data_IF_134021376283
#
_entry.id   IF_134021376283
#
_cell.length_a   1.000
_cell.length_b   1.000
_cell.length_c   1.000
_cell.angle_alpha   90.00
_cell.angle_beta   90.00
_cell.angle_gamma   90.00
#
_symmetry.space_group_name_H-M   'P 1'
#
loop_
_entity.id
_entity.type
_entity.pdbx_description
1 polymer ?
#
# COMPACT_ATOMS: atom_id res chain seq x y z
N UNK A 1 44.73 -3.84 40.93
CA UNK A 1 44.66 -2.73 41.22
C UNK A 1 43.73 -1.81 40.64
N UNK A 2 42.47 -1.26 41.20
CA UNK A 2 41.72 -0.74 39.80
C UNK A 2 41.24 -0.64 39.03
N UNK A 3 39.86 -1.03 38.55
CA UNK A 3 38.92 0.31 37.86
C UNK A 3 38.71 1.48 37.13
N UNK A 4 38.24 1.32 36.61
CA UNK A 4 37.01 2.46 36.04
C UNK A 4 36.48 1.53 34.70
N UNK A 5 35.43 0.93 34.95
CA UNK A 5 33.60 1.37 34.55
C UNK A 5 33.15 2.10 32.95
N UNK A 6 32.48 0.96 32.54
CA UNK A 6 31.23 1.39 31.44
C UNK A 6 29.91 1.38 32.23
N UNK A 7 28.96 2.46 32.34
CA UNK A 7 28.41 2.73 33.09
C UNK A 7 26.98 2.24 32.04
N UNK A 8 26.39 1.22 32.05
CA UNK A 8 24.61 0.64 32.01
C UNK A 8 23.65 1.34 32.82
N UNK A 9 23.14 2.40 32.59
CA UNK A 9 21.76 3.08 33.45
C UNK A 9 20.46 1.80 33.14
N UNK A 10 20.27 1.65 34.73
CA UNK A 10 19.32 0.21 34.97
C UNK A 10 18.41 1.45 35.21
N UNK A 11 16.91 1.49 34.62
CA UNK A 11 16.27 1.52 34.77
C UNK A 11 15.10 0.39 35.69
N UNK A 12 14.54 1.01 36.78
CA UNK A 12 14.52 0.43 37.64
C UNK A 12 12.96 -0.19 37.54
N UNK A 13 12.45 -1.19 38.06
CA UNK A 13 11.46 -1.92 37.88
C UNK A 13 10.82 -2.32 38.65
N UNK A 14 9.95 -1.78 39.58
CA UNK A 14 9.48 -1.78 41.06
C UNK A 14 8.66 -3.12 41.30
N UNK A 15 9.63 -4.01 41.49
CA UNK A 15 8.30 -5.34 42.07
C UNK A 15 7.88 -5.22 43.32
N UNK A 16 6.43 -5.16 43.62
CA UNK A 16 5.85 -5.37 44.72
C UNK A 16 5.43 -6.86 44.49
N UNK A 17 6.24 -7.37 45.58
CA UNK A 17 5.86 -9.12 45.90
C UNK A 17 4.78 -9.17 46.61
N UNK A 18 3.32 -8.80 46.63
CA UNK A 18 2.86 -9.69 47.56
C UNK A 18 2.67 -11.27 47.55
N UNK A 19 3.13 -11.92 48.20
CA UNK A 19 3.21 -13.20 48.83
C UNK A 19 1.84 -13.22 49.70
N UNK A 20 0.83 -14.17 48.41
CA UNK A 20 -0.43 -14.54 49.26
C UNK A 20 -0.68 -15.88 48.84
N UNK A 21 -0.35 -17.02 49.73
CA UNK A 21 -0.88 -18.25 49.94
C UNK A 21 -1.72 -18.60 50.76
N UNK A 22 -2.73 -19.37 49.56
CA UNK A 22 -4.11 -19.96 49.59
C UNK A 22 -5.28 -19.47 50.33
N UNK A 23 -5.82 -18.63 50.32
CA UNK A 23 -7.45 -18.66 50.73
C UNK A 23 -8.42 -18.82 49.71
N UNK A 24 -8.90 -20.00 49.10
CA UNK A 24 -9.80 -20.07 48.21
C UNK A 24 -11.80 -20.09 49.00
N UNK A 25 -12.39 -19.37 48.10
CA UNK A 25 -13.77 -19.49 48.02
C UNK A 25 -14.13 -17.85 48.47
N UNK A 26 -14.06 -16.61 48.47
CA UNK A 26 -14.99 -15.75 48.33
C UNK A 26 -14.87 -15.52 46.59
N UNK A 27 -16.01 -15.08 46.37
CA UNK A 27 -16.45 -15.41 44.73
C UNK A 27 -15.39 -14.34 43.96
N UNK A 28 -14.68 -15.06 43.16
CA UNK A 28 -13.76 -14.57 42.30
C UNK A 28 -14.10 -14.18 40.92
N UNK A 29 -14.30 -12.94 40.81
CA UNK A 29 -15.13 -12.66 39.37
C UNK A 29 -13.75 -12.46 38.23
N UNK A 30 -13.51 -13.20 37.91
CA UNK A 30 -12.44 -13.39 36.62
C UNK A 30 -13.35 -13.06 35.78
N UNK A 31 -12.67 -11.21 34.84
CA UNK A 31 -13.04 -11.39 33.34
C UNK A 31 -11.90 -11.28 32.77
N UNK A 32 -12.10 -11.77 31.40
CA UNK A 32 -11.01 -11.60 30.65
C UNK A 32 -11.43 -10.40 29.67
N UNK A 33 -10.51 -10.04 29.14
CA UNK A 33 -10.67 -8.74 28.19
C UNK A 33 -9.24 -9.20 26.77
N UNK A 34 -10.17 -8.79 25.37
CA UNK A 34 -8.85 -9.64 24.31
C UNK A 34 -9.27 -8.51 23.63
N UNK A 35 -7.78 -7.82 23.21
CA UNK A 35 -7.71 -6.40 22.50
C UNK A 35 -6.51 -7.14 21.24
N UNK A 36 -7.62 -6.42 19.86
CA UNK A 36 -7.14 -6.71 18.66
C UNK A 36 -6.49 -5.47 17.96
N UNK A 37 -5.78 -5.36 17.27
CA UNK A 37 -5.31 -4.02 16.39
C UNK A 37 -6.38 -4.29 14.93
N UNK A 38 -6.57 -3.01 14.28
CA UNK A 38 -7.61 -3.69 13.36
C UNK A 38 -7.43 -3.47 12.26
N UNK A 39 -5.89 -3.98 12.08
CA UNK A 39 -5.36 -3.95 10.68
C UNK A 39 -5.03 -6.23 10.65
N UNK A 40 -5.99 -6.73 11.21
CA UNK A 40 -5.92 -7.81 10.77
C UNK A 40 -6.39 -8.79 10.31
N UNK A 41 -6.57 -9.50 8.92
CA UNK A 41 -7.09 -9.79 8.13
C UNK A 41 -8.64 -10.49 8.59
N UNK A 42 -9.61 -10.53 7.79
CA UNK A 42 -10.45 -11.30 8.46
C UNK A 42 -10.73 -12.77 8.27
N UNK A 43 -10.26 -13.24 7.42
CA UNK A 43 -9.39 -14.82 7.39
C UNK A 43 -8.08 -15.05 7.71
N UNK A 44 -7.25 -16.65 7.36
CA UNK A 44 -5.70 -16.36 8.17
C UNK A 44 -5.36 -16.51 6.93
N UNK A 45 -5.45 -15.82 5.72
CA UNK A 45 -5.11 -15.44 4.55
C UNK A 45 -4.72 -14.03 3.86
N UNK A 46 -3.35 -13.78 3.21
CA UNK A 46 -3.56 -12.60 2.50
C UNK A 46 -4.39 -12.58 1.49
N UNK A 47 -5.54 -12.19 0.69
CA UNK A 47 -6.16 -12.32 -0.32
C UNK A 47 -5.89 -12.29 -1.86
N UNK A 48 -4.49 -11.01 -1.33
CA UNK A 48 -3.82 -10.89 -2.62
C UNK A 48 -2.71 -11.67 -3.03
N UNK A 49 -2.37 -12.02 -2.03
CA UNK A 49 -0.84 -13.64 -2.25
C UNK A 49 -1.61 -14.95 -2.36
N UNK A 50 -2.48 -15.20 -1.24
CA UNK A 50 -3.15 -16.43 -0.94
C UNK A 50 -2.04 -17.09 0.11
N UNK A 51 -1.33 -16.37 0.67
CA UNK A 51 -0.30 -16.48 1.92
C UNK A 51 -0.83 -16.78 2.77
N UNK A 52 -0.35 -17.67 3.84
CA UNK A 52 -1.04 -17.63 5.62
C UNK A 52 -1.03 -15.93 6.45
N UNK A 53 -1.76 -15.59 6.89
CA UNK A 53 -1.55 -14.66 8.02
C UNK A 53 -1.97 -15.14 8.96
N UNK A 54 -1.10 -14.75 10.48
CA UNK A 54 -1.41 -14.60 11.67
C UNK A 54 -2.02 -14.12 12.15
N UNK A 55 -3.00 -13.98 13.15
CA UNK A 55 -3.68 -13.22 13.81
C UNK A 55 -5.30 -12.71 13.15
N UNK A 56 -5.71 -13.42 12.00
CA UNK A 56 -6.78 -13.03 11.63
C UNK A 56 -7.87 -12.96 12.59
N UNK A 57 -8.98 -12.42 12.62
CA UNK A 57 -10.53 -12.00 13.40
C UNK A 57 -10.92 -13.36 13.56
N UNK A 58 -10.81 -14.34 12.17
CA UNK A 58 -11.32 -15.75 12.66
C UNK A 58 -10.75 -16.80 13.72
N UNK A 59 -9.31 -16.32 13.61
CA UNK A 59 -8.70 -16.84 14.86
C UNK A 59 -8.74 -16.25 16.37
N UNK A 60 -9.04 -14.82 16.32
CA UNK A 60 -9.10 -14.19 17.43
C UNK A 60 -10.30 -14.97 18.07
N UNK A 61 -11.57 -14.74 17.34
CA UNK A 61 -12.87 -15.19 17.34
C UNK A 61 -12.87 -16.92 18.27
N UNK A 62 -12.39 -17.60 17.12
CA UNK A 62 -11.91 -19.25 17.96
C UNK A 62 -11.07 -18.96 19.43
N UNK A 63 -9.77 -18.03 19.45
CA UNK A 63 -10.13 -17.65 20.45
C UNK A 63 -10.52 -17.61 21.58
N UNK A 64 -11.56 -16.45 21.72
CA UNK A 64 -11.89 -15.68 22.36
C UNK A 64 -13.33 -16.72 22.94
N UNK A 65 -13.88 -17.82 21.93
CA UNK A 65 -14.59 -18.79 22.37
C UNK A 65 -13.95 -20.24 23.22
N UNK A 66 -12.29 -20.78 23.25
CA UNK A 66 -11.92 -21.13 24.32
C UNK A 66 -11.99 -20.70 25.64
N UNK A 67 -11.54 -19.42 25.76
CA UNK A 67 -11.62 -18.76 27.07
C UNK A 67 -12.75 -18.89 27.80
N UNK A 68 -14.32 -18.78 26.70
CA UNK A 68 -16.02 -18.81 27.07
C UNK A 68 -15.82 -19.84 27.57
N UNK A 69 -15.28 -21.27 27.12
CA UNK A 69 -15.71 -22.36 27.53
C UNK A 69 -14.92 -22.39 28.74
N UNK A 70 -13.94 -22.23 29.20
CA UNK A 70 -13.39 -21.90 30.55
C UNK A 70 -13.75 -20.88 31.68
N UNK A 71 -13.93 -19.87 31.36
CA UNK A 71 -14.11 -18.64 32.08
C UNK A 71 -16.14 -17.87 32.39
N UNK A 72 -16.70 -19.03 31.12
CA UNK A 72 -18.38 -18.37 31.07
C UNK A 72 -18.01 -17.67 29.92
N UNK A 73 -19.42 -17.78 28.81
CA UNK A 73 -19.67 -16.68 27.85
C UNK A 73 -19.66 -15.15 28.26
N UNK A 74 -19.66 -14.82 29.96
CA UNK A 74 -20.50 -13.59 30.56
C UNK A 74 -18.91 -13.27 30.67
N UNK A 75 -18.01 -13.29 31.37
CA UNK A 75 -17.16 -12.91 31.49
C UNK A 75 -15.22 -13.12 30.56
N UNK A 76 -15.89 -13.11 29.14
CA UNK A 76 -14.85 -13.04 28.09
C UNK A 76 -15.34 -12.11 27.21
N UNK A 77 -14.48 -11.04 27.27
CA UNK A 77 -14.75 -9.85 26.11
C UNK A 77 -13.83 -9.66 24.74
N UNK A 78 -14.59 -9.32 23.96
CA UNK A 78 -13.14 -9.08 22.99
C UNK A 78 -13.48 -7.67 22.20
N UNK A 79 -12.38 -6.85 22.18
CA UNK A 79 -12.54 -5.67 21.44
C UNK A 79 -11.69 -5.35 20.03
N UNK A 80 -12.03 -5.78 18.56
CA UNK A 80 -11.06 -4.73 17.64
C UNK A 80 -11.12 -3.20 17.90
N UNK A 81 -9.75 -2.53 17.71
CA UNK A 81 -9.47 -1.12 17.50
C UNK A 81 -8.76 -0.77 16.34
N UNK A 82 -9.30 -0.22 15.72
CA UNK A 82 -9.69 0.42 14.18
C UNK A 82 -8.15 1.57 14.32
N UNK A 83 -6.97 1.58 14.86
CA UNK A 83 -6.16 2.54 14.81
C UNK A 83 -5.58 2.26 13.55
N UNK A 84 -5.33 0.96 13.26
CA UNK A 84 -4.90 0.79 11.69
C UNK A 84 -5.23 0.58 10.14
N UNK A 85 -4.57 1.29 9.16
CA UNK A 85 -4.82 1.11 8.11
C UNK A 85 -5.32 -0.40 7.52
N UNK A 86 -6.69 -1.28 6.89
CA UNK A 86 -6.91 -2.65 6.15
C UNK A 86 -5.54 -3.04 5.60
N UNK A 87 -5.02 -4.26 5.23
CA UNK A 87 -4.15 -4.89 4.75
C UNK A 87 -4.65 -4.60 2.75
N UNK A 88 -4.01 -4.10 1.97
CA UNK A 88 -4.55 -4.13 1.28
C UNK A 88 -5.73 -5.16 -0.25
N UNK A 89 -5.46 -6.33 0.27
CA UNK A 89 -5.92 -7.57 0.06
C UNK A 89 -7.47 -7.41 0.80
N UNK A 90 -7.66 -6.99 2.49
CA UNK A 90 -8.61 -6.83 2.64
C UNK A 90 -9.45 -5.28 2.50
N UNK A 91 -8.88 -4.23 2.56
CA UNK A 91 -9.20 -2.62 1.84
C UNK A 91 -9.65 -3.05 0.52
N UNK A 92 -9.20 -3.80 -0.49
CA UNK A 92 -9.76 -4.01 -1.83
C UNK A 92 -11.38 -4.83 -1.76
N UNK A 93 -11.25 -6.04 -0.46
CA UNK A 93 -12.81 -7.00 -0.75
C UNK A 93 -13.32 -6.08 -0.23
N UNK A 94 -13.16 -5.10 1.08
CA UNK A 94 -13.79 -4.47 1.63
C UNK A 94 -15.05 -3.28 0.51
N UNK A 95 -13.65 -2.71 -0.29
CA UNK A 95 -14.28 -1.74 -0.83
C UNK A 95 -15.49 -2.38 -2.50
N UNK A 96 -14.87 -3.45 -3.05
CA UNK A 96 -15.53 -3.45 -4.11
C UNK A 96 -15.75 -5.42 -4.26
N UNK A 97 -15.82 -6.26 -3.20
CA UNK A 97 -16.93 -7.16 -3.34
C UNK A 97 -17.52 -7.03 -1.71
N UNK A 98 -17.40 -7.59 -0.44
CA UNK A 98 -18.49 -7.26 0.42
C UNK A 98 -17.45 -6.67 1.52
N UNK A 99 -18.40 -5.35 2.12
CA UNK A 99 -17.88 -4.85 3.06
C UNK A 99 -18.61 -4.81 4.34
N UNK A 100 -19.47 -5.69 4.31
CA UNK A 100 -19.98 -6.41 6.13
C UNK A 100 -19.60 -7.41 6.15
N UNK A 101 -18.55 -8.15 5.71
CA UNK A 101 -17.72 -9.70 5.78
C UNK A 101 -17.35 -9.88 6.75
N UNK A 102 -16.53 -8.75 6.73
CA UNK A 102 -15.92 -8.51 7.91
C UNK A 102 -16.30 -8.38 10.26
N UNK A 103 -17.75 -7.59 9.56
CA UNK A 103 -18.32 -6.86 10.51
C UNK A 103 -19.26 -8.07 10.92
N UNK A 104 -19.43 -8.92 10.31
CA UNK A 104 -20.07 -10.46 10.46
C UNK A 104 -19.23 -11.46 11.45
N UNK A 105 -18.60 -11.77 11.00
CA UNK A 105 -16.90 -12.24 11.70
C UNK A 105 -16.79 -12.03 12.87
N UNK A 106 -16.70 -10.32 13.12
CA UNK A 106 -16.40 -9.70 14.50
C UNK A 106 -17.77 -9.78 15.16
N UNK A 107 -18.90 -9.92 14.86
CA UNK A 107 -20.11 -9.87 15.43
C UNK A 107 -20.23 -11.48 15.79
N UNK A 108 -19.94 -12.26 15.12
CA UNK A 108 -20.25 -13.76 15.70
C UNK A 108 -19.31 -13.78 16.54
N UNK A 109 -17.96 -13.49 16.30
CA UNK A 109 -16.95 -13.78 17.66
C UNK A 109 -17.20 -12.89 19.04
N UNK A 110 -18.23 -11.95 19.01
CA UNK A 110 -18.85 -11.17 20.02
C UNK A 110 -18.11 -9.86 20.35
N UNK A 111 -17.28 -9.73 19.04
CA UNK A 111 -16.36 -8.72 19.36
C UNK A 111 -17.14 -7.26 19.35
N UNK A 112 -16.76 -6.29 20.23
CA UNK A 112 -17.51 -4.94 20.19
C UNK A 112 -16.37 -3.93 19.83
N UNK A 113 -17.16 -3.30 19.33
CA UNK A 113 -16.20 -1.88 18.37
C UNK A 113 -16.92 -0.39 19.09
N UNK A 114 -16.21 0.57 18.81
CA UNK A 114 -16.88 1.84 19.00
C UNK A 114 -17.13 2.18 20.46
N UNK A 115 -18.08 3.08 21.11
CA UNK A 115 -18.54 3.27 22.40
C UNK A 115 -18.25 2.31 23.27
N UNK A 116 -18.83 0.97 23.05
CA UNK A 116 -18.82 -0.19 23.71
C UNK A 116 -17.69 -0.90 23.95
N UNK A 117 -16.78 -0.70 22.98
CA UNK A 117 -14.94 -1.34 23.31
C UNK A 117 -14.38 -0.27 23.62
N UNK A 118 -14.90 0.98 23.83
CA UNK A 118 -14.30 2.43 24.89
C UNK A 118 -14.63 2.01 25.77
N UNK A 119 -15.50 1.93 26.56
CA UNK A 119 -16.30 1.34 27.74
C UNK A 119 -15.13 0.49 28.77
N UNK A 120 -15.11 -0.82 27.36
CA UNK A 120 -14.69 -1.70 27.97
C UNK A 120 -12.79 -1.62 28.57
N UNK A 121 -12.18 -1.01 27.69
CA UNK A 121 -10.96 -0.56 27.26
C UNK A 121 -10.93 0.07 28.59
N UNK A 122 -11.43 1.48 29.18
CA UNK A 122 -12.06 2.11 30.17
C UNK A 122 -12.05 0.91 31.64
N UNK A 123 -12.62 -0.02 31.61
CA UNK A 123 -13.36 -0.85 32.92
C UNK A 123 -11.80 -1.65 32.77
N UNK A 124 -11.08 -2.24 31.82
CA UNK A 124 -9.77 -2.51 31.93
C UNK A 124 -9.16 -2.26 32.19
N UNK A 125 -8.87 -0.99 32.50
CA UNK A 125 -7.81 -0.08 32.69
C UNK A 125 -6.62 0.13 31.38
N UNK A 126 -7.11 -0.24 30.19
CA UNK A 126 -5.88 -0.34 29.02
C UNK A 126 -5.59 0.95 28.64
N UNK A 127 -4.01 1.00 28.82
CA UNK A 127 -3.82 2.32 28.43
C UNK A 127 -3.40 2.46 26.52
N UNK A 128 -3.82 3.41 26.24
CA UNK A 128 -3.49 3.71 24.90
C UNK A 128 -2.11 3.37 24.06
N UNK A 129 -0.94 3.71 25.22
CA UNK A 129 0.30 3.17 24.76
C UNK A 129 1.03 1.86 24.64
N UNK A 130 -0.23 1.08 25.31
CA UNK A 130 0.28 -0.62 25.43
C UNK A 130 -0.44 -1.08 24.65
N UNK A 131 -1.52 -0.51 23.49
CA UNK A 131 -1.90 -0.98 22.34
C UNK A 131 -1.19 -0.60 20.90
N UNK A 132 -0.84 0.70 21.07
CA UNK A 132 -0.03 1.57 20.02
C UNK A 132 1.02 0.86 19.64
N UNK A 133 1.79 0.60 20.93
CA UNK A 133 2.94 -0.36 20.92
C UNK A 133 2.73 -1.92 20.94
N UNK A 134 1.74 -2.08 20.25
CA UNK A 134 1.48 -3.79 19.63
C UNK A 134 2.44 -3.51 18.27
N UNK A 135 2.53 -5.28 18.12
CA UNK A 135 2.76 -5.54 16.50
C UNK A 135 2.11 -6.47 15.87
N UNK A 136 1.99 -6.55 15.00
CA UNK A 136 0.98 -7.25 14.19
C UNK A 136 0.81 -8.41 14.32
N UNK A 137 1.34 -9.40 15.11
CA UNK A 137 1.65 -10.54 15.42
C UNK A 137 1.80 -10.87 17.12
N UNK A 138 0.85 -9.18 17.52
CA UNK A 138 0.59 -9.43 19.12
C UNK A 138 -0.78 -9.26 19.13
N UNK A 139 -1.71 -9.85 20.12
CA UNK A 139 -2.64 -9.21 21.03
C UNK A 139 -2.49 -8.88 22.43
N UNK A 140 -3.34 -8.05 23.17
CA UNK A 140 -3.20 -7.87 24.28
C UNK A 140 -4.07 -8.41 25.35
N UNK A 141 -3.94 -8.94 25.93
CA UNK A 141 -4.82 -10.00 26.66
C UNK A 141 -4.56 -9.23 28.55
N UNK A 142 -5.85 -8.58 28.49
CA UNK A 142 -5.75 -8.25 29.83
C UNK A 142 -7.22 -8.95 30.57
N UNK A 143 -6.44 -9.43 31.72
CA UNK A 143 -7.06 -10.05 33.20
C UNK A 143 -7.66 -9.18 34.17
N UNK A 144 -9.06 -9.16 34.32
CA UNK A 144 -9.59 -8.43 35.70
C UNK A 144 -10.36 -9.18 36.32
N UNK A 145 -9.48 -9.11 37.62
CA UNK A 145 -9.94 -9.76 39.03
C UNK A 145 -10.37 -9.19 39.92
N UNK A 146 -11.50 -9.42 40.15
CA UNK A 146 -12.57 -8.25 41.88
C UNK A 146 -12.34 -9.41 42.67
N UNK A 147 -11.74 -9.21 44.14
CA UNK A 147 -11.61 -9.66 45.56
C UNK A 147 -11.66 -8.57 46.48
N UNK A 148 -13.03 -9.03 47.04
CA UNK A 148 -12.80 -8.57 48.16
C UNK A 148 -13.44 -6.94 48.06
N UNK A 149 -13.80 -6.40 47.30
CA UNK A 149 -14.07 -4.77 46.54
C UNK A 149 -12.57 -4.33 45.68
N UNK A 150 -11.85 -4.78 45.88
CA UNK A 150 -10.85 -4.62 45.43
C UNK A 150 -10.39 -4.71 43.59
N UNK A 151 -10.35 -4.32 43.14
CA UNK A 151 -10.03 -4.83 41.63
C UNK A 151 -8.21 -4.92 41.49
N UNK A 152 -7.66 -5.86 40.28
CA UNK A 152 -6.66 -6.09 40.44
C UNK A 152 -6.81 -6.12 38.83
N UNK A 153 -6.12 -5.35 37.58
CA UNK A 153 -5.75 -6.15 36.01
C UNK A 153 -4.32 -6.54 36.50
N UNK A 154 -4.41 -7.33 34.77
CA UNK A 154 -3.10 -8.12 34.66
C UNK A 154 -3.26 -8.13 33.26
N UNK A 155 -2.03 -7.18 32.37
CA UNK A 155 -2.05 -6.89 30.91
C UNK A 155 -0.77 -7.92 30.45
N UNK A 156 -1.10 -8.93 29.60
CA UNK A 156 0.12 -9.53 28.72
C UNK A 156 -0.11 -9.43 27.19
N UNK A 157 0.98 -9.05 26.41
CA UNK A 157 1.59 -9.59 25.24
C UNK A 157 0.85 -11.45 24.82
N UNK A 158 0.21 -11.23 23.82
CA UNK A 158 -0.15 -12.88 23.00
C UNK A 158 0.35 -12.95 22.20
N UNK A 159 1.21 -13.74 21.37
CA UNK A 159 1.98 -13.97 20.35
C UNK A 159 0.74 -14.88 19.61
N UNK A 160 0.26 -14.08 18.43
CA UNK A 160 -0.64 -14.17 17.66
C UNK A 160 -0.25 -15.53 16.84
N UNK A 161 0.75 -15.66 16.64
CA UNK A 161 1.38 -16.67 15.25
C UNK A 161 1.11 -17.90 15.51
N UNK A 162 0.67 -18.44 16.73
CA UNK A 162 0.21 -19.96 16.88
C UNK A 162 -1.52 -19.59 17.33
N UNK A 163 -2.16 -18.68 16.81
CA UNK A 163 -3.38 -18.39 16.73
C UNK A 163 -4.60 -19.11 15.29
N UNK A 164 -5.09 -20.59 15.58
CA UNK A 164 -5.60 -20.99 14.31
C UNK A 164 -7.87 -20.75 14.78
N UNK A 165 -8.01 -20.72 13.62
CA UNK A 165 -9.40 -20.62 13.85
C UNK A 165 -9.74 -21.95 14.01
N UNK A 166 -10.52 -22.30 14.64
CA UNK A 166 -11.32 -23.43 15.19
C UNK A 166 -11.95 -24.30 13.45
N UNK A 167 -11.66 -26.14 13.68
CA UNK A 167 -12.49 -26.25 12.75
C UNK A 167 -14.15 -26.24 12.57
N UNK A 168 -14.75 -25.64 13.57
CA UNK A 168 -16.44 -25.55 13.37
C UNK A 168 -15.69 -23.97 12.67
N UNK A 169 -15.34 -22.75 13.50
CA UNK A 169 -15.56 -21.87 12.52
C UNK A 169 -15.12 -21.84 11.24
N UNK A 170 -13.64 -22.30 10.90
CA UNK A 170 -13.69 -22.68 9.39
C UNK A 170 -14.77 -23.37 8.66
N UNK A 171 -15.97 -24.18 9.47
CA UNK A 171 -16.50 -25.23 8.50
C UNK A 171 -17.81 -23.43 8.45
N UNK A 172 -17.93 -22.86 9.16
CA UNK A 172 -19.16 -22.09 9.45
C UNK A 172 -18.77 -20.80 8.83
N UNK A 173 -17.49 -20.47 8.12
CA UNK A 173 -17.46 -18.99 6.88
C UNK A 173 -16.53 -19.52 5.98
N UNK A 174 -16.98 -21.24 5.55
CA UNK A 174 -15.74 -22.02 4.30
C UNK A 174 -16.48 -20.82 3.04
N UNK A 175 -17.62 -20.56 3.25
CA UNK A 175 -18.24 -20.05 1.62
C UNK A 175 -17.88 -18.69 1.05
N UNK A 176 -17.88 -17.85 2.77
CA UNK A 176 -17.58 -16.51 2.54
C UNK A 176 -15.35 -16.73 2.15
N UNK A 177 -15.17 -17.45 2.90
CA UNK A 177 -13.44 -17.82 2.22
C UNK A 177 -13.46 -18.20 0.94
N UNK A 178 -13.96 -19.08 0.51
CA UNK A 178 -13.77 -19.18 -0.91
C UNK A 178 -14.30 -17.65 -1.63
N UNK A 179 -15.21 -17.49 -1.64
CA UNK A 179 -15.61 -15.96 -2.32
C UNK A 179 -14.30 -14.97 -1.90
N UNK A 180 -14.05 -14.35 -1.15
CA UNK A 180 -12.71 -13.45 -0.83
C UNK A 180 -11.81 -14.27 -2.00
N UNK A 181 -11.57 -15.91 -1.26
CA UNK A 181 -10.34 -16.62 -2.79
C UNK A 181 -10.87 -16.13 -3.98
N UNK A 182 -12.00 -16.64 -4.45
CA UNK A 182 -12.55 -16.33 -5.82
C UNK A 182 -11.79 -15.04 -6.56
N UNK A 183 -12.50 -13.72 -5.66
CA UNK A 183 -12.64 -12.88 -5.77
C UNK A 183 -11.55 -12.57 -6.28
N UNK A 184 -10.24 -12.46 -6.16
CA UNK A 184 -8.64 -12.44 -6.18
C UNK A 184 -8.26 -13.22 -6.95
N UNK A 185 -8.56 -14.50 -7.47
CA UNK A 185 -8.39 -15.49 -8.27
C UNK A 185 -9.03 -14.72 -9.81
N UNK A 186 -10.41 -14.55 -9.66
CA UNK A 186 -10.92 -14.03 -10.76
C UNK A 186 -10.10 -13.22 -12.12
N UNK A 187 -10.13 -13.71 -13.37
CA UNK A 187 -9.80 -12.06 -14.23
C UNK A 187 -10.43 -11.13 -13.93
N UNK A 188 -9.89 -9.75 -14.07
CA UNK A 188 -10.65 -8.58 -13.87
C UNK A 188 -10.49 -7.88 -15.15
N UNK A 189 -10.19 -8.40 -15.80
CA UNK A 189 -9.91 -7.67 -18.26
C UNK A 189 -8.97 -8.87 -18.63
N UNK A 190 -8.87 -8.28 -19.69
CA UNK A 190 -8.15 -8.84 -20.68
C UNK A 190 -6.81 -8.26 -21.29
N UNK A 191 -5.84 -8.74 -21.55
CA UNK A 191 -4.68 -7.79 -21.62
C UNK A 191 -4.45 -8.42 -23.30
N UNK A 192 -4.86 -7.50 -24.67
CA UNK A 192 -4.77 -8.08 -25.87
C UNK A 192 -2.81 -7.92 -26.14
N UNK A 193 -1.89 -7.68 -25.68
CA UNK A 193 -0.35 -7.89 -26.05
C UNK A 193 0.65 -7.28 -24.78
N UNK A 194 1.55 -8.54 -24.78
CA UNK A 194 2.36 -8.76 -23.22
C UNK A 194 2.92 -7.11 -23.14
N UNK A 195 2.85 -6.58 -22.43
CA UNK A 195 3.52 -5.23 -22.35
C UNK A 195 4.66 -5.10 -21.14
N UNK A 196 5.74 -4.70 -21.01
CA UNK A 196 6.98 -4.63 -20.41
C UNK A 196 7.39 -3.24 -19.67
N UNK A 197 7.73 -3.12 -18.45
CA UNK A 197 8.76 -2.19 -17.99
C UNK A 197 10.05 -1.45 -18.58
N UNK A 198 10.53 -2.30 -19.31
CA UNK A 198 11.92 -2.14 -20.04
C UNK A 198 11.47 -1.14 -21.06
N UNK A 199 10.65 -0.73 -21.38
CA UNK A 199 10.18 -0.03 -22.18
C UNK A 199 10.38 1.74 -22.13
N UNK A 200 9.83 1.79 -20.50
CA UNK A 200 10.04 2.60 -19.66
C UNK A 200 11.31 3.67 -20.11
N UNK A 201 12.20 3.26 -20.18
CA UNK A 201 13.33 3.30 -19.60
C UNK A 201 14.04 4.33 -21.08
N UNK A 202 13.42 4.01 -22.35
CA UNK A 202 14.13 4.36 -23.67
C UNK A 202 13.06 5.07 -24.59
N UNK A 203 12.08 5.43 -24.26
CA UNK A 203 10.87 6.40 -25.05
C UNK A 203 9.89 5.99 -24.16
N UNK A 204 8.31 6.57 -24.84
CA UNK A 204 7.00 6.06 -24.71
C UNK A 204 6.75 4.82 -24.53
N UNK A 205 6.20 4.31 -23.96
CA UNK A 205 5.95 2.92 -23.27
C UNK A 205 4.53 2.22 -22.85
N UNK A 206 3.93 1.71 -23.74
CA UNK A 206 2.28 0.37 -23.53
C UNK A 206 2.54 0.55 -22.38
N UNK A 207 3.67 0.03 -21.35
CA UNK A 207 3.29 0.01 -20.15
C UNK A 207 3.16 1.34 -19.22
N UNK A 208 3.57 2.15 -19.63
CA UNK A 208 2.76 3.64 -19.12
C UNK A 208 1.09 4.04 -19.38
N UNK A 209 0.96 3.69 -20.60
CA UNK A 209 0.14 4.59 -21.39
C UNK A 209 -0.99 3.66 -20.41
N UNK A 210 -1.30 2.37 -20.03
CA UNK A 210 -1.95 1.43 -19.23
C UNK A 210 -2.28 2.76 -18.11
N UNK A 211 -1.55 3.02 -17.09
CA UNK A 211 -1.22 3.74 -15.85
C UNK A 211 -1.75 5.11 -16.23
N UNK A 212 -1.32 5.71 -17.40
CA UNK A 212 -2.10 7.07 -18.27
C UNK A 212 -3.27 7.20 -17.98
N UNK A 213 -3.95 5.95 -18.45
CA UNK A 213 -5.43 6.11 -18.90
C UNK A 213 -6.17 5.76 -17.75
N UNK A 214 -5.58 4.66 -17.16
CA UNK A 214 -5.93 4.89 -15.13
C UNK A 214 -5.87 6.20 -14.80
N UNK A 215 -5.04 6.69 -14.60
CA UNK A 215 -4.82 8.74 -13.77
C UNK A 215 -4.98 9.68 -14.94
N UNK A 216 -6.12 9.51 -15.88
CA UNK A 216 -6.72 10.43 -16.44
C UNK A 216 -8.44 9.93 -16.05
N UNK A 217 -8.62 8.87 -15.77
CA UNK A 217 -10.28 8.26 -15.83
C UNK A 217 -10.78 8.42 -14.67
N UNK A 218 -9.07 8.23 -13.50
CA UNK A 218 -9.38 8.73 -12.26
C UNK A 218 -9.71 10.14 -11.60
N UNK A 219 -8.75 11.16 -12.52
CA UNK A 219 -8.44 12.48 -12.57
C UNK A 219 -8.90 13.42 -13.64
N UNK A 220 -10.21 12.95 -14.04
CA UNK A 220 -10.47 13.87 -15.17
C UNK A 220 -10.64 15.00 -15.67
N UNK A 221 -9.87 15.84 -14.56
CA UNK A 221 -10.02 17.38 -14.98
C UNK A 221 -7.81 17.75 -15.15
N UNK A 222 -7.26 16.53 -15.01
CA UNK A 222 -5.69 16.65 -15.30
C UNK A 222 -5.67 16.74 -16.66
N UNK A 223 -4.92 17.96 -17.13
CA UNK A 223 -4.39 17.91 -18.65
C UNK A 223 -3.25 16.78 -19.13
N UNK A 224 -2.34 16.77 -17.84
CA UNK A 224 -0.68 16.03 -18.13
C UNK A 224 -1.15 14.94 -17.31
N UNK A 225 -0.15 13.80 -17.37
CA UNK A 225 -0.09 12.43 -16.82
C UNK A 225 1.27 12.26 -16.26
N UNK A 226 1.67 11.93 -15.44
CA UNK A 226 3.07 11.69 -14.67
C UNK A 226 3.36 9.99 -14.26
N UNK A 227 3.84 9.18 -14.83
CA UNK A 227 3.96 7.75 -14.68
C UNK A 227 5.42 7.20 -14.49
N UNK A 228 5.68 6.95 -13.76
CA UNK A 228 7.13 6.00 -13.25
C UNK A 228 6.55 4.62 -13.04
N UNK A 229 7.71 3.97 -13.56
CA UNK A 229 7.67 1.96 -13.66
C UNK A 229 7.79 1.41 -11.74
N UNK A 230 6.76 1.00 -11.36
CA UNK A 230 6.67 0.42 -10.00
C UNK A 230 7.69 -0.05 -9.91
N UNK A 231 8.44 -1.30 -11.06
CA UNK A 231 9.45 -2.15 -10.66
C UNK A 231 10.24 -2.05 -12.04
N UNK A 232 11.82 -2.63 -12.23
CA UNK A 232 12.41 -2.01 -13.03
C UNK A 232 12.01 -3.21 -14.03
N UNK A 233 12.24 -4.57 -14.23
CA UNK A 233 11.81 -5.60 -14.62
C UNK A 233 10.71 -6.38 -14.72
N UNK A 234 9.49 -5.91 -14.88
CA UNK A 234 8.67 -7.15 -14.76
C UNK A 234 8.21 -6.94 -16.57
N UNK A 235 6.94 -8.02 -16.51
CA UNK A 235 6.02 -8.14 -17.74
C UNK A 235 5.12 -8.63 -16.99
N UNK A 236 3.38 -8.22 -18.13
CA UNK A 236 2.65 -8.33 -17.70
C UNK A 236 2.14 -9.10 -18.88
N UNK A 237 2.19 -10.28 -19.24
CA UNK A 237 2.13 -11.21 -20.25
C UNK A 237 0.20 -11.17 -20.91
N UNK A 238 0.31 -11.37 -22.15
CA UNK A 238 -0.90 -10.88 -22.98
C UNK A 238 -1.88 -12.19 -22.47
N UNK A 239 -3.40 -11.91 -22.77
CA UNK A 239 -4.46 -12.58 -21.77
C UNK A 239 -5.21 -12.79 -20.77
N UNK A 240 -5.64 -12.98 -19.53
CA UNK A 240 -6.33 -13.01 -18.68
C UNK A 240 -5.18 -12.65 -17.27
N UNK A 241 -5.74 -11.06 -16.81
CA UNK A 241 -5.33 -10.17 -15.86
C UNK A 241 -6.12 -10.35 -14.64
N UNK A 242 -5.37 -10.53 -13.68
CA UNK A 242 -5.55 -10.79 -12.36
C UNK A 242 -5.47 -9.29 -11.46
N UNK A 243 -6.15 -9.11 -10.66
CA UNK A 243 -5.60 -7.95 -9.66
C UNK A 243 -4.30 -8.69 -8.77
N UNK A 244 -3.77 -9.22 -8.44
CA UNK A 244 -3.02 -9.68 -8.04
C UNK A 244 -1.87 -9.86 -9.11
N UNK A 245 -1.82 -9.80 -10.16
CA UNK A 245 -0.72 -9.27 -11.81
C UNK A 245 0.10 -8.18 -11.55
N UNK A 246 -0.87 -7.53 -11.18
CA UNK A 246 -0.26 -6.26 -11.51
C UNK A 246 -0.39 -4.88 -10.01
N UNK A 247 -1.41 -5.26 -8.78
CA UNK A 247 -1.32 -4.95 -7.68
C UNK A 247 0.18 -4.88 -6.88
N UNK A 248 0.57 -6.07 -7.16
CA UNK A 248 1.96 -6.57 -6.49
C UNK A 248 2.79 -5.76 -6.41
N UNK A 249 3.10 -5.13 -7.90
CA UNK A 249 4.14 -4.31 -8.29
C UNK A 249 4.07 -2.64 -7.16
N UNK A 250 3.19 -2.57 -6.54
CA UNK A 250 2.39 -0.95 -5.93
C UNK A 250 3.17 -1.30 -4.65
N UNK A 251 3.95 -1.79 -3.67
CA UNK A 251 4.49 -1.41 -2.40
C UNK A 251 4.05 -0.61 -1.56
N UNK A 252 3.73 0.56 -1.81
CA UNK A 252 3.37 1.35 -1.17
C UNK A 252 2.36 2.68 -1.08
N UNK A 253 1.77 2.70 0.16
CA UNK A 253 0.44 3.70 0.56
C UNK A 253 0.37 4.76 -0.44
N UNK A 254 1.23 4.80 -1.29
CA UNK A 254 1.29 6.32 -2.14
C UNK A 254 -0.93 6.78 -2.39
N UNK A 255 -0.89 8.44 -2.37
CA UNK A 255 -2.76 8.86 -3.31
C UNK A 255 -1.73 8.87 -4.64
N UNK A 256 -2.96 9.08 -5.54
CA UNK A 256 -2.86 10.09 -6.89
C UNK A 256 -3.59 11.05 -6.11
N UNK A 257 -2.77 11.83 -6.86
CA UNK A 257 -2.68 13.72 -6.47
C UNK A 257 -2.87 14.07 -8.23
N UNK A 258 -3.22 15.44 -8.22
CA UNK A 258 -2.86 16.26 -9.08
C UNK A 258 -2.50 17.89 -8.25
N UNK A 259 -1.79 18.38 -9.04
CA UNK A 259 -1.16 19.29 -9.27
C UNK A 259 -1.36 20.42 -10.24
N UNK A 260 -1.22 22.10 -9.68
CA UNK A 260 -1.48 23.11 -10.99
C UNK A 260 0.09 23.47 -11.32
N UNK A 261 -0.03 24.11 -11.86
CA UNK A 261 1.42 24.24 -11.76
C UNK A 261 1.36 25.14 -13.45
N UNK A 262 2.26 26.19 -13.81
CA UNK A 262 2.20 27.20 -15.11
C UNK A 262 3.18 26.52 -16.54
N UNK A 263 3.09 26.92 -17.56
CA UNK A 263 4.03 26.19 -18.32
C UNK A 263 5.29 26.28 -17.91
N UNK A 264 5.91 27.59 -17.75
CA UNK A 264 7.19 27.39 -17.29
C UNK A 264 7.55 26.60 -15.81
N UNK A 265 6.81 26.24 -14.89
CA UNK A 265 7.34 25.82 -14.12
C UNK A 265 6.91 24.04 -14.89
N UNK A 266 6.44 23.55 -15.51
CA UNK A 266 6.21 22.65 -16.42
C UNK A 266 7.25 22.59 -17.23
N UNK A 267 7.89 22.67 -17.70
CA UNK A 267 9.06 23.02 -18.50
C UNK A 267 10.29 22.72 -17.72
N UNK A 268 10.24 23.58 -17.14
CA UNK A 268 11.22 23.39 -15.79
C UNK A 268 11.47 22.11 -14.94
N UNK A 269 10.27 21.85 -14.71
CA UNK A 269 10.25 20.21 -13.98
C UNK A 269 10.52 18.92 -15.47
N UNK A 270 10.31 19.16 -16.56
CA UNK A 270 10.53 18.20 -17.70
C UNK A 270 12.01 18.58 -17.77
N UNK A 271 12.89 19.33 -18.03
CA UNK A 271 14.45 19.74 -18.15
C UNK A 271 14.70 18.69 -16.49
N UNK A 272 13.95 18.69 -15.13
CA UNK A 272 14.76 18.48 -14.66
C UNK A 272 14.32 16.49 -14.63
N UNK A 273 13.59 16.24 -14.93
CA UNK A 273 13.16 14.50 -15.16
C UNK A 273 14.55 14.29 -16.29
N UNK A 274 14.35 14.73 -17.67
CA UNK A 274 14.53 13.87 -18.48
C UNK A 274 16.15 14.33 -18.41
N UNK A 275 16.99 15.27 -17.70
CA UNK A 275 18.24 16.07 -17.27
C UNK A 275 18.63 15.07 -16.42
N UNK A 276 18.12 14.32 -15.68
CA UNK A 276 18.66 13.70 -14.43
C UNK A 276 18.28 12.17 -15.37
N UNK A 277 17.49 11.55 -16.04
CA UNK A 277 17.41 10.05 -16.62
C UNK A 277 18.40 10.20 -17.61
N UNK A 278 19.15 10.78 -18.22
CA UNK A 278 19.41 10.71 -19.34
C UNK A 278 21.46 11.02 -19.31
N UNK A 279 21.69 10.74 -20.09
CA UNK A 279 23.25 10.92 -20.27
C UNK A 279 23.00 11.96 -21.85
N UNK A 280 24.24 13.06 -21.74
CA UNK A 280 24.47 13.33 -22.64
C UNK A 280 25.32 13.08 -23.93
N UNK A 281 24.25 12.82 -24.86
CA UNK A 281 24.83 11.82 -26.13
C UNK A 281 25.77 12.88 -27.46
N UNK A 282 26.76 12.37 -27.62
CA UNK A 282 27.76 12.93 -28.69
C UNK A 282 28.23 11.71 -29.84
N UNK A 283 27.22 10.61 -29.91
CA UNK A 283 27.55 9.83 -31.08
C UNK A 283 26.60 8.29 -30.49
N UNK A 284 26.46 7.69 -31.08
CA UNK A 284 25.76 5.99 -31.09
C UNK A 284 26.39 5.02 -30.33
N UNK A 285 28.18 5.71 -29.41
CA UNK A 285 28.42 4.90 -28.93
C UNK A 285 28.82 5.41 -27.37
N UNK A 286 27.56 6.47 -27.18
CA UNK A 286 27.53 7.05 -26.10
C UNK A 286 26.26 6.31 -25.36
N UNK A 287 26.47 6.11 -23.76
CA UNK A 287 25.40 5.52 -22.93
C UNK A 287 24.40 6.62 -22.82
N UNK A 288 22.94 6.05 -22.54
CA UNK A 288 21.92 6.53 -23.14
C UNK A 288 21.38 6.97 -21.35
N UNK A 289 20.95 5.48 -20.92
CA UNK A 289 20.27 5.50 -19.46
C UNK A 289 21.08 5.76 -18.07
N UNK A 290 21.27 6.64 -17.21
CA UNK A 290 21.58 6.50 -16.09
C UNK A 290 21.06 5.76 -15.04
N UNK A 291 21.43 3.89 -15.03
CA UNK A 291 20.84 3.72 -14.28
C UNK A 291 21.55 3.54 -12.51
N UNK A 292 22.92 4.41 -12.41
CA UNK A 292 22.06 5.18 -10.37
C UNK A 292 21.03 5.79 -10.75
N UNK A 293 20.34 6.22 -11.47
CA UNK A 293 18.73 6.80 -11.44
C UNK A 293 17.77 5.51 -11.13
N UNK A 294 17.27 5.79 -9.36
CA UNK A 294 16.38 4.74 -9.45
C UNK A 294 15.25 4.69 -10.41
N UNK A 295 14.80 3.80 -10.96
CA UNK A 295 13.35 3.47 -12.08
C UNK A 295 12.16 3.95 -11.77
N UNK A 296 12.20 4.42 -10.15
CA UNK A 296 10.85 4.98 -10.36
C UNK A 296 11.00 6.31 -10.04
N UNK A 297 11.86 7.21 -10.70
CA UNK A 297 12.29 8.10 -11.50
C UNK A 297 12.43 8.74 -13.10
N UNK A 298 12.08 7.50 -13.57
CA UNK A 298 12.01 7.10 -14.99
C UNK A 298 10.35 7.43 -15.78
N UNK A 299 10.32 8.88 -15.31
CA UNK A 299 8.80 9.10 -15.46
C UNK A 299 8.81 9.33 -16.90
N UNK A 300 7.07 8.47 -17.40
CA UNK A 300 6.92 8.95 -18.87
C UNK A 300 5.66 10.03 -18.69
N UNK A 301 5.82 10.69 -19.85
CA UNK A 301 4.87 11.70 -19.54
C UNK A 301 3.59 11.76 -21.14
N UNK A 302 2.62 12.11 -20.98
CA UNK A 302 1.25 12.10 -21.99
C UNK A 302 0.82 13.33 -21.73
N UNK A 303 -0.12 13.65 -22.22
CA UNK A 303 -0.97 15.11 -22.57
C UNK A 303 -0.40 16.14 -23.30
N UNK A 304 0.64 16.36 -23.38
CA UNK A 304 1.43 17.04 -23.98
C UNK A 304 2.39 16.46 -25.35
N UNK A 305 2.75 17.08 -26.42
CA UNK A 305 3.50 16.87 -27.63
C UNK A 305 4.92 17.47 -27.24
N UNK A 306 6.36 16.87 -26.65
CA UNK A 306 7.56 17.75 -27.00
C UNK A 306 8.39 16.43 -27.38
N UNK A 307 9.86 17.30 -27.62
CA UNK A 307 11.22 16.93 -28.03
C UNK A 307 11.74 16.68 -26.71
N UNK A 308 13.01 15.82 -26.46
CA UNK A 308 13.91 15.91 -25.63
C UNK A 308 15.60 15.50 -26.61
N UNK A 309 16.01 16.97 -26.97
CA UNK A 309 17.50 16.80 -27.49
C UNK A 309 18.64 16.53 -25.91
N UNK A 310 18.98 15.13 -26.65
CA UNK A 310 19.91 14.82 -25.51
C UNK A 310 21.39 14.96 -26.39
N UNK A 311 21.68 16.00 -27.49
CA UNK A 311 22.94 16.59 -27.14
C UNK A 311 23.00 17.97 -26.70
N UNK A 312 21.57 18.36 -26.38
CA UNK A 312 21.83 19.89 -25.67
C UNK A 312 22.29 19.73 -24.18
N UNK A 313 22.93 20.61 -23.68
CA UNK A 313 23.00 21.00 -21.85
C UNK A 313 21.68 20.26 -20.75
N UNK A 314 22.08 20.21 -19.83
CA UNK A 314 21.10 20.26 -18.64
C UNK A 314 20.29 21.69 -18.63
N UNK A 315 19.16 21.50 -18.54
CA UNK A 315 17.88 22.89 -18.63
C UNK A 315 17.61 23.54 -20.56
N UNK A 316 18.47 23.02 -21.49
CA UNK A 316 18.03 22.99 -22.62
C UNK A 316 17.42 21.95 -23.50
N UNK A 317 17.20 20.96 -22.93
CA UNK A 317 16.82 19.59 -23.30
C UNK A 317 15.35 18.81 -23.96
N UNK A 318 14.63 19.58 -23.11
CA UNK A 318 12.86 19.35 -23.79
C UNK A 318 12.19 20.46 -24.52
N UNK A 319 11.65 20.33 -25.64
CA UNK A 319 11.25 21.62 -25.84
C UNK A 319 9.45 20.92 -26.27
N UNK A 320 8.40 21.88 -25.78
CA UNK A 320 7.07 21.51 -25.35
C UNK A 320 6.75 22.02 -26.63
N UNK A 321 5.70 21.61 -27.19
CA UNK A 321 5.16 22.57 -28.73
C UNK A 321 3.64 22.80 -28.27
N UNK A 322 2.92 22.04 -28.34
CA UNK A 322 1.35 21.48 -28.16
C UNK A 322 1.16 20.58 -27.20
N UNK A 323 -0.33 20.45 -27.13
CA UNK A 323 -0.93 19.56 -25.81
C UNK A 323 -1.39 18.04 -27.04
N UNK A 324 -1.65 17.26 -26.34
CA UNK A 324 -2.21 16.17 -27.72
C UNK A 324 -3.26 16.27 -28.24
N UNK A 325 -4.13 17.43 -28.28
CA UNK A 325 -5.33 17.61 -29.18
C UNK A 325 -4.92 18.76 -29.80
N UNK A 326 -3.89 19.35 -30.14
CA UNK A 326 -3.52 19.70 -31.17
C UNK A 326 -3.13 21.20 -30.65
N UNK A 327 -3.59 22.12 -29.39
CA UNK A 327 -3.58 23.39 -29.46
C UNK A 327 -1.86 23.67 -29.04
N UNK A 328 -1.53 24.51 -29.36
CA UNK A 328 -0.59 25.18 -28.96
C UNK A 328 0.04 25.43 -27.33
N UNK A 329 1.07 25.09 -26.79
CA UNK A 329 1.68 25.21 -25.51
C UNK A 329 2.30 26.55 -25.16
N UNK A 330 1.31 26.65 -24.17
CA UNK A 330 1.31 28.49 -23.33
C UNK A 330 2.27 28.51 -21.98
N UNK A 331 3.80 28.91 -22.43
CA UNK A 331 4.47 28.99 -21.13
C UNK A 331 3.96 29.17 -20.12
N UNK A 332 2.96 30.93 -20.13
CA UNK A 332 1.93 31.12 -18.92
C UNK A 332 0.72 30.64 -18.88
N UNK A 333 0.18 29.82 -19.55
CA UNK A 333 -0.89 28.89 -19.10
C UNK A 333 -0.46 27.92 -17.79
N UNK A 334 -1.85 27.70 -17.33
CA UNK A 334 -1.61 26.84 -16.30
C UNK A 334 -2.52 25.10 -16.65
N UNK A 335 -1.62 24.11 -16.19
CA UNK A 335 -2.14 22.88 -16.49
C UNK A 335 -1.74 21.96 -15.26
N UNK A 336 -3.04 21.26 -15.14
CA UNK A 336 -3.23 20.31 -14.12
C UNK A 336 -2.33 18.98 -14.10
N UNK A 337 -1.42 19.00 -14.02
CA UNK A 337 -0.52 17.51 -13.70
C UNK A 337 -1.19 16.34 -12.56
N UNK A 338 -1.76 15.31 -12.98
CA UNK A 338 -1.72 14.29 -12.37
C UNK A 338 -0.64 13.00 -12.32
N UNK A 339 -0.67 12.68 -11.23
CA UNK A 339 0.72 11.70 -10.78
C UNK A 339 0.36 11.14 -9.24
N UNK A 340 1.74 10.38 -9.21
CA UNK A 340 1.73 9.31 -7.71
C UNK A 340 2.52 10.60 -6.41
N UNK A 341 2.04 10.75 -5.45
CA UNK A 341 1.85 11.45 -4.30
C UNK A 341 3.53 11.30 -4.08
N UNK A 342 4.47 10.14 -4.21
CA UNK A 342 5.71 10.28 -4.38
C UNK A 342 6.03 11.02 -5.37
N UNK A 343 6.23 11.19 -6.33
CA UNK A 343 6.99 12.32 -7.20
C UNK A 343 6.19 13.55 -6.95
N UNK A 344 5.10 13.82 -6.85
CA UNK A 344 4.26 15.01 -6.56
C UNK A 344 5.18 16.09 -4.80
N UNK A 345 6.10 14.83 -4.40
CA UNK A 345 7.07 15.65 -3.13
C UNK A 345 7.90 16.26 -4.00
N UNK A 346 8.29 16.50 -5.01
CA UNK A 346 9.38 17.04 -5.52
C UNK A 346 8.74 18.82 -6.33
N UNK A 347 7.63 18.38 -6.12
CA UNK A 347 6.53 20.00 -6.85
C UNK A 347 6.28 20.31 -5.44
N UNK A 348 5.59 19.67 -4.53
CA UNK A 348 5.75 20.30 -2.94
C UNK A 348 6.76 20.72 -2.43
N UNK A 349 7.81 20.69 -3.23
CA UNK A 349 9.25 21.79 -2.76
C UNK A 349 9.28 22.80 -3.57
N UNK A 350 8.57 22.53 -4.87
CA UNK A 350 8.52 23.68 -5.50
C UNK A 350 7.79 25.05 -4.72
N UNK A 351 6.93 24.34 -3.63
CA UNK A 351 5.91 25.44 -3.04
C UNK A 351 4.42 25.28 -3.49
N UNK A 352 4.48 24.11 -4.62
CA UNK A 352 3.12 24.56 -5.41
C UNK A 352 2.33 23.59 -4.26
N UNK A 353 0.75 23.01 -4.50
CA UNK A 353 -0.18 22.39 -3.67
C UNK A 353 -0.40 21.47 -4.41
N UNK A 354 -0.84 20.21 -3.55
CA UNK A 354 -1.20 19.19 -3.63
C UNK A 354 -2.64 18.84 -3.86
N UNK A 355 -3.64 18.45 -4.75
CA UNK A 355 -4.52 17.92 -4.06
C UNK A 355 -4.76 16.64 -4.51
N UNK A 356 -5.51 15.67 -3.60
CA UNK A 356 -5.74 14.25 -3.16
C UNK A 356 -6.62 13.98 -4.79
N UNK A 357 -6.62 13.19 -5.78
CA UNK A 357 -7.66 12.99 -6.16
C UNK A 357 -7.94 11.40 -6.07
N UNK A 358 -7.22 10.11 -5.80
CA UNK A 358 -7.60 9.13 -4.64
C UNK A 358 -6.69 9.13 -3.84
N UNK A 359 -7.35 8.82 -1.95
CA UNK A 359 -6.85 8.04 -1.19
C UNK A 359 -5.72 7.15 -0.99
N UNK A 360 -6.29 5.75 -1.90
CA UNK A 360 -5.40 4.84 -2.29
C UNK A 360 -5.27 4.92 -3.60
N UNK A 361 -3.61 4.79 -4.26
CA UNK A 361 -3.54 4.47 -5.47
C UNK A 361 -4.05 3.15 -6.06
N UNK A 362 -3.82 2.08 -5.20
CA UNK A 362 -3.74 1.13 -5.30
C UNK A 362 -5.18 0.65 -5.38
N UNK A 363 -6.28 0.68 -4.92
CA UNK A 363 -7.51 0.95 -4.00
C UNK A 363 -8.47 1.61 -5.86
N UNK A 364 -7.90 2.31 -6.09
CA UNK A 364 -8.48 3.59 -7.40
C UNK A 364 -8.06 2.72 -8.43
N UNK A 365 -6.85 1.79 -8.59
CA UNK A 365 -6.52 1.02 -9.69
C UNK A 365 -7.08 -0.35 -10.06
N UNK A 366 -7.32 -0.64 -8.28
CA UNK A 366 -7.98 -1.98 -8.59
C UNK A 366 -9.71 -1.97 -8.85
N UNK A 367 -9.99 -0.68 -8.37
CA UNK A 367 -11.52 -0.29 -9.03
C UNK A 367 -11.50 -0.14 -10.46
N UNK A 368 -10.47 0.92 -10.98
CA UNK A 368 -10.68 1.00 -12.60
C UNK A 368 -10.09 0.12 -13.34
N UNK A 369 -9.30 -1.18 -12.65
CA UNK A 369 -9.42 -2.08 -13.43
C UNK A 369 -10.70 -3.41 -13.98
N UNK A 370 -11.33 -3.42 -12.53
CA UNK A 370 -12.49 -3.93 -13.12
C UNK A 370 -13.53 -3.47 -13.35
N UNK A 371 -13.35 -2.44 -13.67
CA UNK A 371 -14.26 -1.41 -14.14
C UNK A 371 -13.95 -2.04 -15.86
N UNK A 372 -12.71 -2.40 -16.89
CA UNK A 372 -12.29 -2.44 -17.95
C UNK A 372 -12.76 -4.24 -18.36
N UNK A 373 -13.32 -4.21 -19.89
CA UNK A 373 -13.47 -5.60 -19.99
C UNK A 373 -12.04 -5.82 -21.15
N UNK A 374 -11.34 -4.81 -21.27
CA UNK A 374 -10.19 -5.03 -22.34
C UNK A 374 -9.30 -3.93 -22.15
N UNK A 375 -7.65 -4.42 -21.83
CA UNK A 375 -6.56 -3.31 -22.41
C UNK A 375 -5.99 -3.73 -23.35
N UNK A 376 -5.70 -2.48 -23.99
CA UNK A 376 -5.40 -2.52 -25.13
C UNK A 376 -4.09 -1.33 -25.37
N UNK A 377 -3.00 -1.29 -24.46
CA UNK A 377 -2.59 -0.19 -24.57
C UNK A 377 -1.58 0.00 -25.56
N UNK A 378 -1.07 0.89 -26.13
CA UNK A 378 -0.09 1.04 -27.23
C UNK A 378 0.49 2.40 -27.14
N UNK A 379 1.94 1.92 -27.00
CA UNK A 379 2.81 3.16 -27.02
C UNK A 379 2.61 4.46 -27.82
N UNK A 380 2.55 5.97 -27.24
CA UNK A 380 2.41 7.03 -27.89
C UNK A 380 3.37 7.47 -28.56
N UNK A 381 3.27 8.42 -28.87
CA UNK A 381 3.85 9.00 -30.42
C UNK A 381 4.11 10.70 -29.76
N UNK A 382 3.77 10.85 -28.41
CA UNK A 382 3.83 12.41 -28.04
C UNK A 382 5.21 12.95 -27.49
N UNK A 383 6.01 11.85 -27.43
CA UNK A 383 7.17 12.52 -27.39
C UNK A 383 8.85 11.71 -27.94
N UNK A 384 9.77 12.25 -28.54
CA UNK A 384 10.94 11.39 -28.84
C UNK A 384 11.99 12.26 -28.12
N UNK A 385 12.82 11.18 -28.18
CA UNK A 385 14.53 11.75 -27.93
C UNK A 385 15.75 11.47 -28.82
N UNK A 386 16.00 13.35 -29.33
CA UNK A 386 16.97 12.96 -30.32
C UNK A 386 18.56 13.22 -29.99
N UNK A 387 18.93 12.93 -31.30
CA UNK A 387 18.94 12.50 -32.25
C UNK A 387 18.65 11.02 -32.39
N UNK A 388 17.58 10.33 -33.15
CA UNK A 388 16.97 9.58 -33.13
C UNK A 388 17.59 8.38 -33.52
N UNK A 389 18.59 8.68 -34.32
CA UNK A 389 19.28 7.52 -35.19
C UNK A 389 20.23 7.07 -33.85
N UNK A 390 20.80 8.08 -32.95
CA UNK A 390 22.21 7.60 -32.21
C UNK A 390 20.96 6.86 -31.12
N UNK A 391 19.87 8.12 -30.53
CA UNK A 391 19.09 6.64 -29.47
C UNK A 391 18.52 5.95 -29.57
N UNK A 392 18.11 5.38 -30.98
CA UNK A 392 17.46 4.46 -31.22
C UNK A 392 19.18 3.11 -31.27
N UNK A 393 20.14 3.02 -31.66
CA UNK A 393 21.40 2.56 -31.59
C UNK A 393 21.58 2.08 -30.43
N UNK A 394 21.89 3.16 -29.49
CA UNK A 394 22.08 3.23 -27.88
C UNK A 394 20.72 2.10 -27.03
N UNK A 395 19.82 2.74 -27.67
CA UNK A 395 18.43 1.82 -26.63
C UNK A 395 18.85 0.40 -26.98
N UNK A 396 18.64 0.13 -28.42
CA UNK A 396 19.02 -1.19 -28.84
C UNK A 396 20.29 -2.46 -27.92
N UNK A 397 21.06 -1.71 -28.35
CA UNK A 397 22.25 -1.81 -27.64
C UNK A 397 22.01 -2.14 -25.68
N UNK A 398 21.81 -1.16 -24.81
CA UNK A 398 21.47 -0.87 -23.75
C UNK A 398 20.36 -1.62 -23.27
N UNK A 399 19.49 -1.87 -24.40
CA UNK A 399 18.30 -2.78 -23.49
C UNK A 399 18.77 -4.25 -23.49
N UNK A 400 19.88 -5.07 -24.08
CA UNK A 400 20.17 -6.28 -24.38
C UNK A 400 21.05 -6.23 -22.74
N UNK A 401 22.10 -5.23 -22.66
CA UNK A 401 23.01 -5.01 -21.39
C UNK A 401 22.50 -5.26 -20.29
N UNK A 402 21.32 -4.11 -20.51
CA UNK A 402 20.39 -4.28 -18.95
C UNK A 402 19.19 -4.94 -18.49
N UNK A 403 18.73 -5.61 -19.25
CA UNK A 403 17.48 -6.85 -19.05
C UNK A 403 17.84 -8.15 -19.69
N UNK A 404 18.67 -8.20 -20.51
CA UNK A 404 19.40 -9.93 -21.05
C UNK A 404 20.79 -10.22 -19.97
N UNK A 405 20.49 -11.03 -18.71
CA UNK A 405 21.78 -11.22 -18.68
C UNK A 405 22.94 -12.10 -19.39
#
# INVERSE_FOLDING_TARGET
MRNIARTSKQFILFWVTILITASYAAAQHHTRLIVTCGNSYTFPFDPLTNRYCSGSLLAAASFAEQWKKELGANNVYWVDIPLRKLPLGEAVYHHLGDSTLRQRVMQHGGCLTGPSGDSLLTRFRVEQTAVDSLDDTEWLIVDRYEVGGETATQAKRYDNRNARPSQEAENQWRTEEQQVRAFFAAPVTQLDTTITTRDCFFGPSTFAELFHRFQFETAPKADISLFAPPVMDAALPAGEVRLGDILRWFRYDNRLVTVRLSGEQLQQFLEKLFGMRYFRISGPESDLVRLKVPYYLHDDVTGIRFRVDLTARYGHRVTIYEDEQGNAFQPKGEYTVVLNSFRARDLEQMGLAVQTAAEDYRLALAAWLMQQEWLRPRARDNWSAGPERWVRAIAERERRTIFQP
#
